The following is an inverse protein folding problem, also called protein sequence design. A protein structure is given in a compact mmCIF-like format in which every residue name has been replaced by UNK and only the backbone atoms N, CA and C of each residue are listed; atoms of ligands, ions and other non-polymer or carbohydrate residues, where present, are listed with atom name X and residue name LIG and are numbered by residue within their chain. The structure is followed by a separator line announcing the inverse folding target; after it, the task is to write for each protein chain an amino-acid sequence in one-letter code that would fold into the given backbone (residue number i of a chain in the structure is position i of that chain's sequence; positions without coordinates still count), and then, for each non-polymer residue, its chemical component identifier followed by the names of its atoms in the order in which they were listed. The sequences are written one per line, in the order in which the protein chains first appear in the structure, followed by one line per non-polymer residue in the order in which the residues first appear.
data_IF_807642289624
#
_entry.id   IF_807642289624
#
_cell.length_a   1.000
_cell.length_b   1.000
_cell.length_c   1.000
_cell.angle_alpha   90.00
_cell.angle_beta   90.00
_cell.angle_gamma   90.00
#
_symmetry.space_group_name_H-M   'P 1'
#
loop_
_entity.id
_entity.type
_entity.pdbx_description
1 polymer ?
#
# COMPACT_ATOMS: atom_id res chain seq x y z
N UNK A 1 24.20 -10.37 61.24
CA UNK A 1 22.82 -10.36 60.87
C UNK A 1 22.88 -9.65 59.84
N UNK A 2 21.77 -9.79 58.69
CA UNK A 2 21.35 -9.40 57.36
C UNK A 2 21.67 -7.80 57.10
N UNK A 3 22.28 -7.51 56.07
CA UNK A 3 21.99 -7.75 54.56
C UNK A 3 20.59 -6.92 54.27
N UNK A 4 20.94 -6.24 53.74
CA UNK A 4 19.82 -4.80 53.46
C UNK A 4 19.57 -5.19 51.88
N UNK A 5 18.11 -5.96 52.00
CA UNK A 5 17.36 -6.33 50.75
C UNK A 5 16.50 -5.52 50.30
N UNK A 6 16.64 -4.67 49.06
CA UNK A 6 15.52 -3.91 48.13
C UNK A 6 15.88 -3.22 47.33
N UNK A 7 16.74 -3.03 46.04
CA UNK A 7 15.99 -2.73 45.24
C UNK A 7 15.31 -3.36 43.82
N UNK A 8 14.12 -3.73 44.10
CA UNK A 8 13.43 -4.09 42.51
C UNK A 8 12.18 -4.00 42.55
N UNK A 9 11.84 -2.34 42.08
CA UNK A 9 10.17 -2.35 41.18
C UNK A 9 10.62 -2.29 39.76
N UNK A 10 11.38 -2.81 38.93
CA UNK A 10 11.93 -3.12 37.82
C UNK A 10 10.99 -4.23 36.60
N UNK A 11 10.22 -4.83 38.19
CA UNK A 11 9.13 -5.64 37.65
C UNK A 11 8.24 -5.09 36.91
N UNK A 12 7.96 -4.38 37.41
CA UNK A 12 6.86 -3.58 36.72
C UNK A 12 6.40 -3.20 35.25
N UNK A 13 7.67 -2.72 34.73
CA UNK A 13 8.26 -2.31 33.73
C UNK A 13 8.20 -3.07 32.18
N UNK A 14 8.16 -4.36 32.79
CA UNK A 14 7.93 -5.04 32.00
C UNK A 14 6.36 -6.02 31.10
N UNK A 15 5.22 -5.47 31.64
CA UNK A 15 3.63 -5.78 31.62
C UNK A 15 3.23 -5.13 30.15
N UNK A 16 3.91 -4.07 29.89
CA UNK A 16 3.51 -3.13 28.64
C UNK A 16 4.24 -3.91 27.22
N UNK A 17 5.00 -4.93 27.22
CA UNK A 17 5.60 -5.24 26.05
C UNK A 17 4.40 -6.26 25.91
N UNK A 18 3.25 -5.80 25.61
CA UNK A 18 2.32 -6.42 24.96
C UNK A 18 1.22 -5.97 24.43
N UNK A 19 1.47 -4.90 23.81
CA UNK A 19 0.48 -4.56 22.30
C UNK A 19 0.84 -5.70 21.39
N UNK A 20 0.16 -6.43 21.48
CA UNK A 20 0.30 -7.57 20.23
C UNK A 20 0.24 -6.80 19.18
N UNK A 21 1.24 -6.09 18.13
CA UNK A 21 0.59 -5.15 17.44
C UNK A 21 0.03 -6.67 15.78
N UNK A 22 -1.61 -5.78 16.32
CA UNK A 22 -1.79 -6.91 15.41
C UNK A 22 -1.30 -6.87 13.73
N UNK A 23 -0.85 -7.67 13.12
CA UNK A 23 -0.45 -7.64 11.68
C UNK A 23 -1.58 -6.57 11.08
N UNK A 24 -0.83 -5.23 10.49
CA UNK A 24 -1.60 -4.04 10.16
C UNK A 24 -2.23 -4.51 8.80
N UNK A 25 -3.10 -4.96 8.69
CA UNK A 25 -4.41 -5.19 7.73
C UNK A 25 -3.75 -4.65 6.83
N UNK A 26 -3.14 -4.54 5.51
CA UNK A 26 -2.88 -3.71 4.66
C UNK A 26 -4.17 -3.25 4.11
N UNK A 27 -4.60 -2.08 4.63
CA UNK A 27 -5.83 -1.45 3.84
C UNK A 27 -5.61 -1.79 1.95
N UNK A 28 -6.36 -2.55 1.71
CA UNK A 28 -6.41 -1.95 0.13
C UNK A 28 -7.38 -1.42 -0.06
N UNK A 29 -6.85 -0.13 -0.84
CA UNK A 29 -7.25 1.14 -1.68
C UNK A 29 -9.03 0.32 -2.20
N UNK A 30 -9.63 1.19 -2.13
CA UNK A 30 -11.05 0.81 -2.91
C UNK A 30 -10.38 0.72 -4.66
N UNK A 31 -10.54 -0.56 -5.01
CA UNK A 31 -9.88 -0.40 -6.65
C UNK A 31 -11.16 -0.50 -7.16
N UNK A 32 -11.28 0.61 -8.01
CA UNK A 32 -11.88 0.89 -9.02
C UNK A 32 -11.74 -0.02 -10.18
N UNK A 33 -12.73 -0.83 -10.70
CA UNK A 33 -12.27 -1.57 -12.09
C UNK A 33 -13.05 -0.66 -13.27
N UNK A 34 -12.94 -0.70 -14.30
CA UNK A 34 -12.48 0.47 -15.38
C UNK A 34 -13.14 -0.48 -16.43
N UNK A 35 -14.49 -0.20 -16.51
CA UNK A 35 -15.44 -1.23 -17.94
C UNK A 35 -14.81 -0.69 -19.34
N UNK A 36 -14.77 -1.74 -19.83
CA UNK A 36 -14.61 -1.64 -21.65
C UNK A 36 -14.99 -0.40 -22.12
N UNK A 37 -16.05 0.12 -21.98
CA UNK A 37 -16.26 1.12 -22.30
C UNK A 37 -14.98 2.44 -22.26
N UNK A 38 -14.92 2.61 -20.62
CA UNK A 38 -13.95 3.52 -20.24
C UNK A 38 -12.68 3.29 -20.56
N UNK A 39 -12.19 2.24 -20.60
CA UNK A 39 -10.77 1.55 -21.47
C UNK A 39 -10.74 2.04 -22.75
N UNK A 40 -11.95 1.84 -23.62
CA UNK A 40 -12.15 2.60 -25.11
C UNK A 40 -11.65 4.00 -25.05
N UNK A 41 -12.53 5.00 -24.12
CA UNK A 41 -12.93 6.19 -24.26
C UNK A 41 -11.13 6.81 -23.49
N UNK A 42 -10.80 6.54 -23.22
CA UNK A 42 -9.72 6.73 -22.50
C UNK A 42 -8.05 6.38 -23.70
N UNK A 43 -8.12 4.85 -24.50
CA UNK A 43 -7.69 4.58 -25.88
C UNK A 43 -8.13 6.00 -26.70
N UNK A 44 -8.91 6.28 -27.10
CA UNK A 44 -9.24 7.54 -27.93
C UNK A 44 -8.32 8.53 -27.19
N UNK A 45 -9.06 8.71 -25.98
CA UNK A 45 -8.31 10.90 -25.84
C UNK A 45 -6.36 10.14 -25.93
N UNK A 46 -5.48 8.87 -25.61
CA UNK A 46 -4.72 8.76 -25.29
C UNK A 46 -3.72 8.82 -27.08
N UNK A 47 -4.80 8.67 -27.75
CA UNK A 47 -4.50 8.26 -29.69
C UNK A 47 -4.75 10.31 -29.92
N UNK A 48 -5.01 10.82 -29.16
CA UNK A 48 -5.13 12.45 -29.81
C UNK A 48 -3.92 13.20 -28.87
N UNK A 49 -2.72 12.27 -28.23
CA UNK A 49 -1.80 13.30 -27.63
C UNK A 49 -0.69 12.86 -28.38
N UNK A 50 0.19 13.85 -28.86
CA UNK A 50 1.27 13.57 -29.90
C UNK A 50 2.29 13.38 -29.07
N UNK A 51 2.87 12.27 -29.90
CA UNK A 51 4.36 11.34 -29.01
C UNK A 51 5.25 12.11 -29.15
N UNK A 52 5.79 12.96 -27.81
CA UNK A 52 7.08 13.64 -28.10
C UNK A 52 7.87 13.26 -26.73
N UNK A 53 9.02 14.24 -26.87
CA UNK A 53 9.81 14.35 -25.99
C UNK A 53 9.32 14.96 -24.34
N UNK A 54 8.38 15.84 -24.41
CA UNK A 54 7.41 16.26 -23.90
C UNK A 54 6.42 15.59 -23.05
N UNK A 55 5.81 14.54 -23.66
CA UNK A 55 5.25 13.74 -23.65
C UNK A 55 5.90 12.63 -23.14
N UNK A 56 6.50 12.07 -23.25
CA UNK A 56 7.38 11.06 -22.62
C UNK A 56 7.41 10.48 -21.39
N UNK A 57 7.54 11.61 -20.09
CA UNK A 57 6.92 11.18 -19.38
C UNK A 57 5.73 11.10 -18.36
N UNK A 58 5.04 11.59 -19.26
CA UNK A 58 3.25 10.82 -19.45
C UNK A 58 2.76 9.39 -19.60
N UNK A 59 3.65 9.28 -20.69
CA UNK A 59 3.80 7.68 -20.71
C UNK A 59 4.25 6.91 -19.97
N UNK A 60 5.70 7.43 -19.20
CA UNK A 60 6.07 6.48 -18.39
C UNK A 60 5.60 6.52 -17.04
N UNK A 61 4.63 7.26 -16.33
CA UNK A 61 3.82 7.33 -15.43
C UNK A 61 2.80 6.78 -15.59
N UNK A 62 2.02 6.59 -16.83
CA UNK A 62 1.02 5.86 -17.28
C UNK A 62 1.16 3.92 -17.14
N UNK A 63 2.17 3.65 -17.76
CA UNK A 63 2.82 2.14 -17.57
C UNK A 63 3.25 2.21 -15.65
N UNK A 64 3.50 2.88 -15.36
CA UNK A 64 4.02 2.66 -14.28
C UNK A 64 2.63 3.00 -13.18
N UNK A 65 1.64 3.62 -13.40
CA UNK A 65 -0.01 3.35 -13.07
C UNK A 65 -0.10 1.98 -13.41
N UNK A 66 -0.08 1.69 -14.43
CA UNK A 66 -0.65 0.27 -14.38
C UNK A 66 -0.11 -0.98 -13.99
N UNK A 67 1.41 -1.20 -13.79
CA UNK A 67 2.13 -1.75 -12.91
C UNK A 67 1.72 -1.56 -11.41
N UNK A 68 1.39 -0.34 -10.93
CA UNK A 68 0.94 -0.34 -9.41
C UNK A 68 -0.70 -1.02 -9.35
N UNK A 69 -1.26 -0.61 -10.52
CA UNK A 69 -2.84 -1.13 -10.12
C UNK A 69 -2.74 -2.89 -10.39
N UNK A 70 -2.21 -3.25 -11.34
CA UNK A 70 -1.90 -4.81 -11.37
C UNK A 70 -0.98 -5.49 -10.21
N UNK A 71 -0.22 -4.92 -9.72
CA UNK A 71 -0.19 -5.33 -8.17
C UNK A 71 -0.37 -5.04 -6.94
N UNK A 72 -1.55 -4.07 -6.84
CA UNK A 72 -2.63 -3.97 -6.31
C UNK A 72 -3.80 -5.09 -6.15
N UNK A 73 -3.91 -5.67 -7.60
CA UNK A 73 -5.12 -6.53 -7.78
C UNK A 73 -4.76 -8.09 -7.43
N UNK A 74 -3.41 -8.25 -7.69
CA UNK A 74 -2.55 -9.34 -7.21
C UNK A 74 -2.51 -9.45 -5.04
N UNK A 75 -2.11 -8.24 -4.65
CA UNK A 75 -2.19 -8.48 -3.68
C UNK A 75 -3.99 -8.07 -2.83
N UNK A 76 -4.68 -7.55 -3.21
CA UNK A 76 -5.90 -7.34 -2.63
C UNK A 76 -7.33 -7.68 -3.38
N UNK A 77 -6.75 -8.61 -4.49
CA UNK A 77 -7.67 -9.48 -5.04
C UNK A 77 -8.00 -10.95 -4.60
N UNK A 78 -6.89 -11.13 -4.01
CA UNK A 78 -7.11 -12.73 -3.24
C UNK A 78 -7.66 -12.65 -1.60
N UNK A 79 -9.07 -12.42 -2.06
CA UNK A 79 -10.06 -13.22 -1.29
C UNK A 79 -11.62 -12.34 -2.07
N UNK A 80 -12.17 -13.51 -2.42
CA UNK A 80 -13.71 -13.95 -3.16
C UNK A 80 -13.44 -15.56 -2.84
#
# INVERSE_FOLDING_TARGET
MTIFKGPWPVLVLGALVGCAQAPAQPLCPAYVDYGHADQQALLKALQSVPDNDSTQPLWQALRDYGKLRAAVRVLCGGGS
#
